data_IF_742135285174
#
_entry.id   IF_742135285174
#
_cell.length_a   1.000
_cell.length_b   1.000
_cell.length_c   1.000
_cell.angle_alpha   90.00
_cell.angle_beta   90.00
_cell.angle_gamma   90.00
#
_symmetry.space_group_name_H-M   'P 1'
#
loop_
_entity.id
_entity.type
_entity.pdbx_description
1 polymer ?
#
# COMPACT_ATOMS: atom_id res chain seq x y z
N UNK A 1 1.86 -7.64 22.01
CA UNK A 1 2.02 -6.53 20.84
C UNK A 1 2.72 -5.71 20.70
N UNK A 2 3.41 -5.01 19.33
CA UNK A 2 4.09 -4.11 19.20
C UNK A 2 3.45 -2.87 19.95
N UNK A 3 2.64 -2.42 20.03
CA UNK A 3 1.41 -1.16 20.70
C UNK A 3 2.54 -1.50 21.85
N UNK A 4 2.27 -2.79 22.88
CA UNK A 4 2.13 -3.20 24.26
C UNK A 4 3.94 -2.56 24.68
N UNK A 5 4.93 -2.66 23.90
CA UNK A 5 6.30 -2.76 24.41
C UNK A 5 6.83 -1.41 23.50
N UNK A 6 5.34 -0.33 23.16
CA UNK A 6 5.75 1.26 23.10
C UNK A 6 6.68 1.57 21.62
N UNK A 7 5.91 0.60 20.82
CA UNK A 7 6.01 0.67 19.06
C UNK A 7 7.22 0.01 18.38
N UNK A 8 8.15 1.03 17.83
CA UNK A 8 9.36 0.49 17.31
C UNK A 8 10.42 1.79 17.49
N UNK A 9 11.42 1.36 18.08
CA UNK A 9 12.75 2.55 18.90
C UNK A 9 11.35 3.23 19.00
N UNK A 10 11.08 2.99 19.77
CA UNK A 10 10.45 4.07 20.91
C UNK A 10 9.02 5.23 19.77
N UNK A 11 9.02 4.41 18.64
CA UNK A 11 7.78 5.13 17.68
C UNK A 11 6.55 4.29 17.71
N UNK A 12 5.39 4.65 18.06
CA UNK A 12 4.19 4.35 18.06
C UNK A 12 3.52 4.24 15.98
N UNK A 13 3.13 2.93 16.26
CA UNK A 13 2.85 2.55 14.70
C UNK A 13 1.28 2.34 15.16
N UNK A 14 0.45 3.27 13.97
CA UNK A 14 -0.84 3.64 13.84
C UNK A 14 -1.45 2.88 12.26
N UNK A 15 -2.33 1.95 12.50
CA UNK A 15 -2.89 1.47 11.03
C UNK A 15 -4.05 2.33 10.56
N UNK A 16 -3.94 2.96 9.39
CA UNK A 16 -5.08 3.60 8.87
C UNK A 16 -5.49 3.22 7.78
N UNK A 17 -6.52 2.79 7.96
CA UNK A 17 -7.77 1.63 6.50
C UNK A 17 -8.77 2.63 5.97
N UNK A 18 -8.61 2.50 4.91
CA UNK A 18 -9.86 2.94 3.47
C UNK A 18 -10.14 1.73 2.84
N UNK A 19 -11.59 1.35 2.41
CA UNK A 19 -12.01 0.34 1.51
C UNK A 19 -12.11 1.11 0.30
N UNK A 20 -11.25 0.53 -0.81
CA UNK A 20 -12.19 0.93 -2.51
C UNK A 20 -13.06 0.08 -2.82
N UNK A 21 -12.97 -1.12 -2.20
CA UNK A 21 -14.33 -1.79 -2.64
C UNK A 21 -14.00 -3.05 -3.68
N UNK A 22 -12.87 -3.52 -3.67
CA UNK A 22 -12.06 -4.09 -4.59
C UNK A 22 -12.17 -3.42 -5.83
N UNK A 23 -12.25 -2.33 -5.92
CA UNK A 23 -12.78 -1.63 -7.44
C UNK A 23 -11.72 -0.29 -7.70
N UNK A 24 -11.20 -0.87 -8.95
CA UNK A 24 -9.71 -0.41 -9.55
C UNK A 24 -10.24 0.75 -9.84
N UNK A 25 -11.14 1.75 -10.19
CA UNK A 25 -11.98 2.92 -10.35
C UNK A 25 -12.13 3.55 -8.80
N UNK A 26 -12.20 3.03 -7.78
CA UNK A 26 -12.16 3.89 -6.73
C UNK A 26 -10.64 4.03 -6.12
N UNK A 27 -9.86 3.24 -6.40
CA UNK A 27 -8.33 3.05 -5.75
C UNK A 27 -7.33 4.51 -6.19
N UNK A 28 -7.57 5.28 -6.59
CA UNK A 28 -7.02 6.70 -7.15
C UNK A 28 -7.30 7.37 -6.00
N UNK A 29 -8.37 7.68 -5.64
CA UNK A 29 -9.22 8.29 -4.63
C UNK A 29 -8.89 7.71 -2.94
N UNK A 30 -8.79 6.34 -2.82
CA UNK A 30 -8.52 5.82 -1.88
C UNK A 30 -6.78 6.05 -1.47
N UNK A 31 -6.26 5.72 -2.42
CA UNK A 31 -4.37 6.14 -2.67
C UNK A 31 -3.91 7.47 -2.18
N UNK A 32 -4.52 8.60 -2.62
CA UNK A 32 -4.72 9.93 -2.63
C UNK A 32 -5.02 10.61 -1.22
N UNK A 33 -6.37 9.75 -0.51
CA UNK A 33 -6.55 9.69 0.68
C UNK A 33 -5.50 9.98 1.88
N UNK A 34 -4.79 8.48 1.53
CA UNK A 34 -4.51 7.50 2.34
C UNK A 34 -2.85 8.37 2.54
N UNK A 35 -2.46 8.89 1.32
CA UNK A 35 -0.94 9.48 1.31
C UNK A 35 -0.89 10.83 1.71
N UNK A 36 -1.93 11.57 0.61
CA UNK A 36 -1.65 13.11 0.44
C UNK A 36 -2.41 13.38 1.91
N UNK A 37 -3.89 13.24 2.40
CA UNK A 37 -4.43 13.95 3.32
C UNK A 37 -4.12 13.01 4.84
N UNK A 38 -4.21 11.85 4.56
CA UNK A 38 -4.06 10.88 6.24
C UNK A 38 -2.43 10.96 6.31
N UNK A 39 -1.91 11.57 5.17
CA UNK A 39 -0.03 11.14 5.31
C UNK A 39 0.39 10.01 5.85
N UNK A 40 0.11 9.12 5.70
CA UNK A 40 0.37 7.62 5.55
C UNK A 40 1.91 7.87 5.11
N UNK A 41 3.13 7.12 5.53
CA UNK A 41 4.58 6.87 4.97
C UNK A 41 4.37 5.42 4.28
N UNK A 42 3.76 4.39 4.45
CA UNK A 42 3.53 3.48 3.68
C UNK A 42 1.97 2.90 3.43
N UNK A 43 2.02 1.92 2.45
CA UNK A 43 0.62 1.23 2.48
C UNK A 43 1.43 -0.14 2.80
N UNK A 44 0.15 -1.11 3.32
CA UNK A 44 0.61 -2.42 3.64
C UNK A 44 -0.40 -3.38 3.68
N UNK A 45 -0.73 -4.17 2.53
CA UNK A 45 -1.16 -5.03 2.94
C UNK A 45 -2.80 -4.95 2.05
N UNK A 46 -2.25 -4.62 0.26
CA UNK A 46 -2.83 -4.14 -0.50
C UNK A 46 -3.43 -5.38 -1.03
N UNK A 47 -5.03 -5.35 -1.41
CA UNK A 47 -5.28 -6.61 -1.52
C UNK A 47 -6.28 -6.61 -3.14
N UNK A 48 -5.56 -7.58 -4.05
CA UNK A 48 -6.52 -7.83 -5.40
C UNK A 48 -5.33 -7.60 -6.81
N UNK A 49 -5.69 -8.36 -7.55
CA UNK A 49 -4.84 -7.97 -8.77
C UNK A 49 -4.96 -6.39 -9.45
N UNK A 50 -6.77 -6.34 -9.48
CA UNK A 50 -7.32 -4.81 -10.27
C UNK A 50 -6.69 -3.77 -9.15
N UNK A 51 -6.59 -4.26 -8.10
CA UNK A 51 -6.54 -2.65 -7.29
C UNK A 51 -5.18 -2.25 -7.50
N UNK A 52 -3.99 -3.60 -7.50
CA UNK A 52 -2.61 -3.10 -7.20
C UNK A 52 -2.21 -2.39 -8.42
N UNK A 53 -3.03 -3.54 -9.86
CA UNK A 53 -2.41 -2.52 -10.37
C UNK A 53 -2.54 -0.78 -10.78
N UNK A 54 -3.25 -0.41 -10.03
CA UNK A 54 -3.32 0.99 -10.10
C UNK A 54 -3.03 1.66 -8.37
N UNK A 55 -2.56 0.98 -7.44
CA UNK A 55 -1.73 0.97 -6.23
C UNK A 55 -0.46 1.43 -6.56
N UNK A 56 0.08 -0.06 -6.81
CA UNK A 56 1.60 0.03 -7.20
C UNK A 56 2.49 1.01 -7.97
N UNK A 57 2.23 1.93 -9.23
CA UNK A 57 2.47 2.88 -9.82
C UNK A 57 1.85 3.67 -9.28
N UNK A 58 1.03 4.48 -8.29
CA UNK A 58 0.66 5.17 -7.53
C UNK A 58 1.87 5.69 -6.62
N UNK A 59 1.35 4.42 -5.68
CA UNK A 59 2.89 4.38 -4.46
C UNK A 59 4.58 5.20 -4.87
N UNK A 60 5.15 4.42 -6.12
CA UNK A 60 5.46 4.72 -6.70
C UNK A 60 6.36 5.92 -7.04
N UNK A 61 5.04 6.85 -7.93
CA UNK A 61 5.08 8.24 -8.43
C UNK A 61 5.31 9.06 -7.16
N UNK A 62 4.40 8.91 -5.94
CA UNK A 62 4.48 9.48 -4.71
C UNK A 62 5.81 9.31 -3.73
N UNK A 63 6.77 8.24 -3.89
CA UNK A 63 7.64 7.78 -3.02
C UNK A 63 7.52 6.66 -1.98
N UNK A 64 6.17 6.47 -2.25
CA UNK A 64 5.39 5.83 -0.90
C UNK A 64 5.64 4.39 -0.78
N UNK A 65 5.91 3.86 0.05
CA UNK A 65 6.70 2.14 0.33
C UNK A 65 5.25 1.50 0.02
N UNK A 66 5.26 0.30 -0.54
CA UNK A 66 4.17 -0.77 -1.14
C UNK A 66 4.61 -1.72 -0.80
N UNK A 67 3.60 -2.39 0.16
CA UNK A 67 4.58 -3.82 0.91
C UNK A 67 3.35 -4.61 1.39
N UNK A 68 3.68 -5.76 0.79
CA UNK A 68 2.84 -7.11 1.40
C UNK A 68 2.14 -7.33 0.85
N UNK A 69 1.72 -6.66 -0.42
CA UNK A 69 0.38 -7.17 -1.15
C UNK A 69 0.22 -8.86 -1.42
N UNK A 70 -0.97 -8.73 -1.33
CA UNK A 70 -1.48 -9.89 -1.05
C UNK A 70 -2.44 -9.98 -2.47
N UNK A 71 -1.46 -10.70 -3.87
CA UNK A 71 -1.95 -10.56 -5.15
C UNK A 71 -1.01 -11.41 -6.23
N UNK A 72 -1.15 -11.47 -7.33
CA UNK A 72 -0.63 -12.28 -8.03
C UNK A 72 -0.61 -11.39 -9.60
N UNK A 73 -0.97 -10.22 -9.22
CA UNK A 73 -0.51 -8.88 -10.62
C UNK A 73 0.95 -9.39 -10.67
N UNK A 74 0.97 -9.15 -11.79
CA UNK A 74 2.42 -9.24 -12.46
C UNK A 74 2.98 -7.59 -12.17
N UNK A 75 2.28 -6.73 -12.22
CA UNK A 75 3.09 -5.26 -11.91
C UNK A 75 4.26 -5.73 -11.21
N UNK A 76 4.07 -6.37 -9.44
CA UNK A 76 4.97 -6.77 -9.03
C UNK A 76 5.50 -7.60 -8.74
N UNK A 77 6.10 -8.38 -9.95
CA UNK A 77 6.91 -9.37 -9.94
C UNK A 77 7.53 -9.25 -10.84
N UNK A 78 9.01 -9.38 -10.92
CA UNK A 78 9.93 -9.06 -12.45
C UNK A 78 9.97 -10.12 -13.13
N UNK A 79 10.06 -9.91 -14.16
CA UNK A 79 10.04 -11.43 -14.93
C UNK A 79 11.47 -12.12 -14.70
N UNK A 80 11.91 -13.66 -13.80
CA UNK A 80 13.12 -14.14 -13.78
C UNK A 80 14.09 -13.93 -14.60
N UNK A 81 13.49 -14.20 -16.20
CA UNK A 81 14.33 -13.20 -17.46
C UNK A 81 15.10 -12.41 -17.40
N UNK A 82 14.61 -11.47 -17.15
CA UNK A 82 15.02 -10.01 -17.63
C UNK A 82 15.93 -9.46 -16.35
N UNK A 83 16.22 -10.62 -15.56
CA UNK A 83 17.10 -9.94 -13.68
C UNK A 83 18.52 -10.90 -13.99
#
# INVERSE_FOLDING_TARGET
NVKETGGVNGRKLTLTALDDGYEATRVGATMKELIDDRGVFAIVGNVGTPTSAVAAPFAAQTKTIFFGAFTGAPVLHQDPSEV
#
